data_IF_657958515782
#
_entry.id   IF_657958515782
#
_cell.length_a   1.000
_cell.length_b   1.000
_cell.length_c   1.000
_cell.angle_alpha   90.00
_cell.angle_beta   90.00
_cell.angle_gamma   90.00
#
_symmetry.space_group_name_H-M   'P 1'
#
loop_
_entity.id
_entity.type
_entity.pdbx_description
1 polymer ?
#
# COMPACT_ATOMS: atom_id res chain seq x y z
N UNK A 1 16.02 -28.19 -20.38
CA UNK A 1 14.84 -26.84 -20.55
C UNK A 1 15.37 -26.53 -18.92
N UNK A 2 16.43 -25.86 -18.89
CA UNK A 2 17.19 -24.82 -17.52
C UNK A 2 15.89 -24.07 -16.91
N UNK A 3 15.27 -24.56 -16.15
CA UNK A 3 13.97 -23.92 -15.43
C UNK A 3 14.23 -22.38 -14.62
N UNK A 4 14.29 -20.79 -14.94
CA UNK A 4 14.84 -19.94 -13.90
C UNK A 4 14.63 -20.32 -12.51
N UNK A 5 15.38 -19.58 -12.09
CA UNK A 5 15.48 -20.17 -10.09
C UNK A 5 14.06 -19.13 -9.36
N UNK A 6 13.09 -18.49 -10.38
CA UNK A 6 11.90 -18.11 -10.46
C UNK A 6 10.87 -18.84 -9.91
N UNK A 7 10.84 -19.39 -11.50
CA UNK A 7 10.18 -20.62 -11.89
C UNK A 7 10.15 -21.65 -10.90
N UNK A 8 11.52 -22.42 -10.44
CA UNK A 8 11.74 -22.96 -9.17
C UNK A 8 11.04 -22.66 -8.10
N UNK A 9 11.34 -21.29 -7.20
CA UNK A 9 10.44 -20.93 -6.46
C UNK A 9 9.10 -20.86 -6.54
N UNK A 10 8.81 -21.17 -7.33
CA UNK A 10 6.76 -20.95 -7.57
C UNK A 10 6.28 -22.46 -7.60
N UNK A 11 7.57 -23.48 -8.39
CA UNK A 11 6.76 -24.60 -7.75
C UNK A 11 6.59 -25.39 -6.50
N UNK A 12 7.77 -24.68 -6.14
CA UNK A 12 7.75 -24.63 -4.26
C UNK A 12 6.89 -24.05 -3.77
N UNK A 13 6.74 -23.35 -3.80
CA UNK A 13 5.18 -22.34 -3.59
C UNK A 13 3.74 -23.43 -3.70
N UNK A 14 4.23 -23.75 -5.21
CA UNK A 14 2.44 -24.10 -5.64
C UNK A 14 2.60 -25.36 -4.69
N UNK A 15 3.51 -26.35 -4.62
CA UNK A 15 3.84 -27.91 -3.56
C UNK A 15 2.88 -27.71 -2.38
N UNK A 16 3.11 -26.20 -1.89
CA UNK A 16 3.00 -25.93 -0.13
C UNK A 16 0.88 -25.36 -0.66
N UNK A 17 0.70 -25.02 -1.58
CA UNK A 17 -0.13 -24.39 -1.17
C UNK A 17 -1.19 -24.87 -1.16
N UNK A 18 -2.28 -25.09 -0.17
CA UNK A 18 -4.15 -25.61 -0.21
C UNK A 18 -4.91 -24.94 -0.78
N UNK A 19 -4.63 -23.70 -1.61
CA UNK A 19 -5.52 -23.21 -2.80
C UNK A 19 -6.02 -24.27 -3.77
N UNK A 20 -7.65 -23.52 -4.87
CA UNK A 20 -7.35 -24.99 -5.34
C UNK A 20 -7.98 -23.85 -6.84
N UNK A 21 -7.83 -24.32 -7.74
CA UNK A 21 -8.69 -24.13 -9.03
C UNK A 21 -8.37 -22.61 -9.55
N UNK A 22 -9.44 -21.17 -10.06
CA UNK A 22 -8.28 -19.81 -10.38
C UNK A 22 -7.95 -19.06 -8.90
N UNK A 23 -8.03 -19.37 -8.25
CA UNK A 23 -7.56 -18.67 -7.19
C UNK A 23 -5.99 -18.75 -6.86
N UNK A 24 -5.72 -20.40 -6.58
CA UNK A 24 -4.51 -21.31 -6.94
C UNK A 24 -3.41 -20.66 -8.17
N UNK A 25 -3.81 -20.79 -9.27
CA UNK A 25 -3.46 -20.06 -10.93
C UNK A 25 -2.89 -18.94 -11.06
N UNK A 26 -4.30 -18.25 -10.54
CA UNK A 26 -4.19 -16.55 -10.12
C UNK A 26 -2.77 -16.01 -9.11
N UNK A 27 -2.89 -16.38 -7.90
CA UNK A 27 -1.83 -16.60 -6.65
C UNK A 27 -0.50 -16.60 -7.36
N UNK A 28 -0.48 -17.81 -7.86
CA UNK A 28 0.91 -18.35 -8.76
C UNK A 28 1.28 -17.50 -9.78
N UNK A 29 0.60 -17.13 -10.89
CA UNK A 29 0.45 -16.21 -11.69
C UNK A 29 1.58 -14.72 -11.42
N UNK A 30 0.59 -14.11 -10.17
CA UNK A 30 1.00 -12.80 -9.41
C UNK A 30 2.33 -13.11 -9.13
N UNK A 31 2.33 -14.21 -8.73
CA UNK A 31 3.91 -14.47 -7.78
C UNK A 31 4.89 -14.53 -8.85
N UNK A 32 4.43 -14.84 -9.62
CA UNK A 32 5.46 -14.77 -10.94
C UNK A 32 5.57 -13.52 -11.63
N UNK A 33 4.76 -12.56 -11.33
CA UNK A 33 5.01 -11.36 -12.25
C UNK A 33 5.92 -10.49 -11.18
N UNK A 34 5.37 -10.83 -9.63
CA UNK A 34 5.79 -9.73 -8.74
C UNK A 34 7.64 -9.86 -8.33
N UNK A 35 8.03 -11.67 -8.65
CA UNK A 35 8.97 -11.84 -8.83
C UNK A 35 9.82 -11.42 -9.96
N UNK A 36 9.49 -11.47 -11.03
CA UNK A 36 10.05 -10.87 -12.04
C UNK A 36 10.07 -9.40 -12.23
N UNK A 37 9.20 -8.82 -11.49
CA UNK A 37 9.67 -7.07 -11.50
C UNK A 37 10.52 -6.34 -10.17
N UNK A 38 10.73 -7.74 -9.40
CA UNK A 38 11.71 -7.54 -8.30
C UNK A 38 13.26 -8.30 -8.86
N UNK A 39 12.98 -8.69 -9.47
CA UNK A 39 14.24 -9.53 -10.29
C UNK A 39 14.98 -8.11 -11.24
N UNK A 40 13.68 -7.69 -12.09
CA UNK A 40 14.29 -6.53 -12.82
C UNK A 40 15.20 -5.63 -11.84
N UNK A 41 14.60 -5.02 -10.51
CA UNK A 41 15.39 -4.18 -9.71
C UNK A 41 16.60 -4.29 -8.76
N UNK A 42 16.12 -5.83 -8.55
CA UNK A 42 17.20 -6.31 -7.48
C UNK A 42 17.75 -7.66 -7.78
N UNK A 43 18.75 -8.34 -7.46
CA UNK A 43 19.95 -9.31 -8.06
C UNK A 43 19.02 -10.50 -7.18
N UNK A 44 18.65 -10.30 -5.92
CA UNK A 44 18.06 -11.29 -5.33
C UNK A 44 16.53 -10.73 -4.58
N UNK A 45 15.70 -11.03 -6.00
CA UNK A 45 14.45 -10.82 -5.36
C UNK A 45 13.73 -12.58 -4.63
N UNK A 46 14.23 -13.30 -4.64
CA UNK A 46 13.73 -14.58 -3.81
C UNK A 46 14.15 -14.58 -2.67
N UNK A 47 15.25 -14.00 -2.11
CA UNK A 47 15.76 -13.93 -0.94
C UNK A 47 14.74 -12.65 -0.05
N UNK A 48 13.87 -11.92 -0.60
CA UNK A 48 12.81 -10.79 -0.24
C UNK A 48 11.93 -11.71 -0.25
N UNK A 49 11.51 -12.60 -0.66
CA UNK A 49 10.12 -13.22 -0.68
C UNK A 49 10.07 -14.60 0.49
N UNK A 50 11.10 -14.87 0.70
CA UNK A 50 11.40 -15.82 1.85
C UNK A 50 11.92 -17.27 1.89
N UNK A 51 11.41 -18.43 2.64
CA UNK A 51 10.96 -19.68 2.34
C UNK A 51 9.89 -20.21 1.73
N UNK A 52 9.84 -20.72 0.65
CA UNK A 52 8.55 -20.60 -0.09
C UNK A 52 7.68 -21.68 0.84
N UNK A 53 7.66 -22.26 1.54
CA UNK A 53 6.88 -23.23 2.60
C UNK A 53 6.26 -22.16 3.83
N UNK A 54 6.90 -21.33 3.89
CA UNK A 54 6.67 -19.96 5.11
C UNK A 54 5.06 -18.78 4.27
N UNK A 55 5.85 -19.27 3.30
CA UNK A 55 5.10 -18.02 2.00
C UNK A 55 3.68 -18.68 1.64
N UNK A 56 4.01 -20.27 1.09
CA UNK A 56 2.81 -20.65 1.12
C UNK A 56 1.72 -20.88 2.30
N UNK A 57 2.23 -21.04 3.22
CA UNK A 57 1.71 -20.78 4.63
C UNK A 57 0.56 -19.85 4.66
N UNK A 58 1.51 -18.21 4.55
CA UNK A 58 0.71 -17.16 4.76
C UNK A 58 -0.17 -16.78 3.54
N UNK A 59 0.06 -17.70 2.32
CA UNK A 59 -1.15 -17.31 1.04
C UNK A 59 -2.03 -18.42 1.72
N UNK A 60 -2.02 -19.76 2.51
CA UNK A 60 -2.91 -20.25 2.69
C UNK A 60 -3.96 -19.95 4.09
N UNK A 61 -3.50 -19.33 5.15
CA UNK A 61 -4.23 -18.65 6.37
C UNK A 61 -4.63 -17.83 5.99
N UNK A 62 -4.74 -16.45 4.74
CA UNK A 62 -4.96 -15.59 4.54
C UNK A 62 -6.05 -15.66 3.41
N UNK A 63 -6.29 -17.17 2.99
CA UNK A 63 -7.18 -17.67 1.67
C UNK A 63 -8.38 -18.51 2.22
N UNK A 64 -8.07 -18.79 3.52
CA UNK A 64 -8.52 -20.05 4.46
C UNK A 64 -10.19 -19.57 4.37
N UNK A 65 -9.97 -18.15 4.49
CA UNK A 65 -11.59 -17.93 5.09
C UNK A 65 -12.52 -17.35 4.08
N UNK A 66 -12.21 -17.64 2.37
CA UNK A 66 -12.30 -16.88 1.26
C UNK A 66 -13.94 -18.06 0.58
N UNK A 67 -14.81 -19.14 1.45
CA UNK A 67 -15.72 -19.32 1.49
C UNK A 67 -17.09 -18.87 0.82
N UNK A 68 -17.29 -18.75 -0.35
CA UNK A 68 -18.14 -18.20 -1.39
C UNK A 68 -17.81 -16.76 -1.72
N UNK A 69 -17.64 -16.44 -3.21
CA UNK A 69 -17.23 -15.75 -3.95
C UNK A 69 -18.78 -14.51 -4.25
N UNK A 70 -19.37 -13.84 -3.70
CA UNK A 70 -20.40 -12.74 -4.10
C UNK A 70 -19.64 -11.44 -4.25
N UNK A 71 -20.08 -10.40 -5.38
CA UNK A 71 -19.94 -9.23 -5.57
C UNK A 71 -20.17 -8.05 -4.41
N UNK A 72 -19.48 -6.92 -4.15
CA UNK A 72 -20.30 -5.92 -3.53
C UNK A 72 -19.83 -5.03 -4.14
N UNK A 73 -21.12 -4.22 -4.83
CA UNK A 73 -20.55 -3.04 -5.76
C UNK A 73 -19.94 -3.01 -6.95
N UNK A 74 -19.89 -4.56 -7.69
CA UNK A 74 -18.58 -4.43 -8.66
C UNK A 74 -17.25 -4.77 -8.41
N UNK A 75 -17.14 -4.97 -7.06
CA UNK A 75 -15.78 -5.21 -6.40
C UNK A 75 -15.81 -6.15 -5.72
N UNK A 76 -14.97 -7.30 -6.38
CA UNK A 76 -15.28 -8.90 -6.18
C UNK A 76 -14.77 -8.86 -4.44
N UNK A 77 -15.77 -9.84 -3.71
CA UNK A 77 -15.69 -9.33 -2.67
C UNK A 77 -14.36 -10.57 -1.44
N UNK A 78 -13.42 -10.62 -2.58
CA UNK A 78 -11.87 -11.44 -2.14
C UNK A 78 -11.08 -9.71 -2.22
N UNK A 79 -11.40 -8.42 -2.76
CA UNK A 79 -11.15 -7.08 -2.13
C UNK A 79 -11.17 -6.96 -1.20
N UNK A 80 -12.67 -7.24 -0.53
CA UNK A 80 -13.33 -6.69 0.62
C UNK A 80 -13.03 -6.69 1.96
N UNK A 81 -12.99 -8.37 1.65
CA UNK A 81 -12.84 -8.77 3.43
C UNK A 81 -11.51 -9.26 3.74
N UNK A 82 -11.01 -8.42 5.08
CA UNK A 82 -9.48 -8.60 5.21
C UNK A 82 -8.89 -7.27 4.91
N UNK A 83 -9.47 -6.47 4.49
CA UNK A 83 -8.53 -4.92 4.04
C UNK A 83 -8.34 -4.48 5.36
N UNK A 84 -8.87 -4.48 6.21
CA UNK A 84 -8.28 -4.31 7.72
C UNK A 84 -7.06 -4.35 7.89
N UNK A 85 -7.06 -6.05 7.91
CA UNK A 85 -5.54 -6.84 8.42
C UNK A 85 -4.25 -6.28 7.75
N UNK A 86 -4.74 -6.00 6.22
CA UNK A 86 -3.69 -6.30 5.14
C UNK A 86 -3.33 -4.29 5.63
N UNK A 87 -4.37 -3.96 5.83
CA UNK A 87 -3.57 -2.05 5.99
C UNK A 87 -2.79 -2.47 7.24
N UNK A 88 -3.43 -2.96 8.75
CA UNK A 88 -2.28 -3.28 9.48
C UNK A 88 -0.93 -3.53 8.96
N UNK A 89 -1.11 -4.90 8.45
CA UNK A 89 0.06 -5.08 7.61
C UNK A 89 1.26 -4.34 6.83
N UNK A 90 0.69 -3.36 6.48
CA UNK A 90 1.67 -2.48 5.92
C UNK A 90 2.54 -1.50 6.96
N UNK A 91 2.17 -1.56 7.80
CA UNK A 91 3.17 -1.34 9.17
C UNK A 91 2.98 -2.06 10.32
N UNK A 92 3.64 -3.15 10.66
CA UNK A 92 3.91 -4.07 11.21
C UNK A 92 5.34 -4.35 11.98
N UNK A 93 6.02 -3.22 12.95
CA UNK A 93 7.61 -3.38 13.04
C UNK A 93 7.96 -4.81 13.29
N UNK A 94 6.51 -5.44 14.05
CA UNK A 94 6.87 -6.47 15.06
C UNK A 94 6.85 -8.42 13.67
N UNK A 95 6.42 -7.81 12.60
CA UNK A 95 6.21 -8.89 11.08
C UNK A 95 7.85 -8.43 10.70
N UNK A 96 8.54 -9.82 10.52
CA UNK A 96 10.07 -9.14 9.82
C UNK A 96 10.16 -9.12 8.87
N UNK A 97 8.89 -9.45 7.80
CA UNK A 97 8.71 -9.59 6.12
C UNK A 97 8.37 -8.04 5.81
N UNK A 98 9.30 -7.60 4.56
CA UNK A 98 9.36 -6.37 4.19
C UNK A 98 8.25 -6.39 2.98
N UNK A 99 8.08 -7.82 2.54
CA UNK A 99 7.08 -7.40 1.47
C UNK A 99 5.62 -8.30 2.11
N UNK A 100 4.80 -7.24 1.72
CA UNK A 100 3.25 -8.14 2.47
C UNK A 100 2.39 -7.92 1.34
N UNK A 101 1.21 -9.10 1.33
CA UNK A 101 0.48 -8.55 0.45
C UNK A 101 -0.54 -7.04 -0.09
N UNK A 102 -0.56 -6.61 -0.91
CA UNK A 102 -1.66 -5.16 -1.36
C UNK A 102 -2.63 -5.04 -0.66
N UNK A 103 -3.20 -4.21 -0.01
CA UNK A 103 -4.18 -3.67 0.52
C UNK A 103 -5.47 -4.00 -0.14
N UNK A 104 -5.25 -3.21 -1.19
CA UNK A 104 -6.45 -3.34 -2.80
C UNK A 104 -5.72 -4.39 -3.62
N UNK A 105 -6.35 -5.44 -4.13
CA UNK A 105 -5.84 -5.87 -5.15
C UNK A 105 -5.02 -7.10 -5.34
N UNK A 106 -4.16 -7.31 -6.13
CA UNK A 106 -3.17 -8.85 -6.76
C UNK A 106 -2.13 -7.61 -6.68
N UNK A 107 -0.94 -8.49 -6.09
CA UNK A 107 0.40 -8.22 -5.47
C UNK A 107 0.90 -7.48 -4.53
N UNK A 108 2.25 -6.73 -4.27
CA UNK A 108 2.80 -6.79 -2.92
C UNK A 108 2.66 -5.54 -2.43
N UNK A 109 2.84 -4.91 -1.17
CA UNK A 109 3.64 -3.51 -0.80
C UNK A 109 4.42 -3.93 0.17
N UNK A 110 4.78 -2.74 0.64
CA UNK A 110 6.16 -3.22 1.75
C UNK A 110 5.58 -2.82 2.88
N UNK A 111 5.69 -3.54 3.98
CA UNK A 111 5.81 -3.46 5.60
C UNK A 111 6.65 -2.28 5.81
N UNK A 112 6.42 -0.80 6.13
CA UNK A 112 7.07 0.29 6.25
C UNK A 112 7.35 -0.02 7.71
N UNK A 113 7.08 -0.67 8.85
CA UNK A 113 7.16 -0.94 10.09
C UNK A 113 8.38 -1.91 9.70
N UNK A 114 8.45 -3.07 9.39
CA UNK A 114 9.96 -3.89 9.04
C UNK A 114 11.38 -2.80 8.45
N UNK A 115 10.69 -2.08 7.68
CA UNK A 115 11.37 -1.15 6.78
C UNK A 115 12.75 -0.15 8.05
N UNK A 116 11.60 0.16 8.97
CA UNK A 116 11.93 1.23 9.74
C UNK A 116 12.81 0.44 10.57
N UNK A 117 12.62 -0.71 11.06
CA UNK A 117 13.50 -1.40 11.93
C UNK A 117 14.84 -1.46 11.56
N UNK A 118 14.64 -2.23 9.92
CA UNK A 118 15.87 -2.75 9.38
C UNK A 118 16.65 -1.10 9.34
N UNK A 119 15.87 0.36 9.22
CA UNK A 119 16.84 1.18 9.24
C UNK A 119 17.49 2.04 10.29
N UNK A 120 16.84 0.93 11.74
CA UNK A 120 16.96 1.51 12.62
C UNK A 120 16.16 2.56 13.71
N UNK A 121 15.33 2.91 13.05
CA UNK A 121 14.28 3.87 13.44
C UNK A 121 13.80 2.97 14.35
N UNK A 122 13.10 2.05 14.56
CA UNK A 122 12.24 1.59 15.39
C UNK A 122 13.16 0.31 16.24
N UNK A 123 12.59 -0.06 17.42
CA UNK A 123 13.14 -1.29 17.21
C UNK A 123 11.38 -2.49 17.60
N UNK A 124 11.47 -3.59 17.11
CA UNK A 124 10.20 -3.66 16.86
C UNK A 124 9.66 -4.50 19.03
N UNK A 125 10.35 -4.51 19.84
CA UNK A 125 9.70 -4.78 21.23
C UNK A 125 9.07 -3.72 21.56
N UNK A 126 9.88 -2.33 20.75
CA UNK A 126 9.29 -1.00 21.82
C UNK A 126 7.27 -0.76 21.37
N UNK A 127 7.29 -1.47 20.30
CA UNK A 127 5.99 -1.18 19.70
C UNK A 127 4.63 -2.19 19.88
N UNK A 128 3.80 -2.16 21.06
CA UNK A 128 2.45 -2.66 21.23
C UNK A 128 1.57 -2.15 20.87
N UNK A 129 0.19 -3.01 20.84
CA UNK A 129 -0.93 -2.45 20.97
C UNK A 129 -1.39 -0.86 21.93
N UNK A 130 -0.53 -1.20 22.71
CA UNK A 130 -0.88 0.74 23.81
C UNK A 130 -0.37 1.95 22.91
N UNK A 131 1.70 1.69 22.12
CA UNK A 131 1.67 2.43 21.74
C UNK A 131 0.72 2.76 20.34
N UNK A 132 0.56 1.75 19.66
CA UNK A 132 -0.44 1.85 18.41
C UNK A 132 -1.84 2.78 18.55
N UNK A 133 -2.01 2.43 20.02
CA UNK A 133 -3.15 2.98 20.38
C UNK A 133 -3.25 4.38 21.02
N UNK A 134 -2.21 4.89 21.30
CA UNK A 134 -1.58 6.59 21.36
C UNK A 134 -1.06 7.07 20.47
N UNK A 135 -0.69 6.47 19.29
CA UNK A 135 -0.21 6.77 18.16
C UNK A 135 -1.48 7.03 17.10
N UNK A 136 -2.54 6.38 17.30
CA UNK A 136 -3.98 6.09 16.54
C UNK A 136 -4.61 8.08 17.05
N UNK A 137 -4.88 7.72 18.68
CA UNK A 137 -5.60 8.97 19.39
C UNK A 137 -4.98 10.47 19.32
N UNK A 138 -3.34 10.01 18.59
CA UNK A 138 -2.94 11.66 18.50
C UNK A 138 -2.53 11.59 17.27
N UNK A 139 -3.48 11.32 15.75
CA UNK A 139 -3.03 11.50 14.42
C UNK A 139 -3.38 12.56 13.79
N UNK A 140 -3.67 13.98 14.75
CA UNK A 140 -4.78 14.92 13.82
C UNK A 140 -3.32 15.35 13.41
N UNK A 141 -2.27 15.90 13.59
CA UNK A 141 -0.52 16.16 12.71
C UNK A 141 -0.79 15.59 11.26
N UNK A 142 -0.79 14.33 12.11
CA UNK A 142 -0.46 13.39 10.84
C UNK A 142 -1.49 13.36 9.31
N UNK A 143 -3.20 13.65 10.31
CA UNK A 143 -4.17 13.98 8.94
C UNK A 143 -3.50 15.41 8.07
N UNK A 144 -3.53 15.90 9.26
CA UNK A 144 -3.21 17.52 8.10
C UNK A 144 -2.34 17.45 7.53
N UNK A 145 -1.15 16.95 7.60
CA UNK A 145 -0.30 16.87 6.55
C UNK A 145 -0.43 16.08 5.62
N UNK A 146 -1.65 14.68 5.86
CA UNK A 146 -2.14 13.80 4.46
C UNK A 146 -3.02 14.68 3.95
N UNK A 147 -3.44 15.80 4.14
CA UNK A 147 -4.22 16.16 3.71
C UNK A 147 -3.86 17.07 2.13
N UNK A 148 -2.63 17.40 2.83
CA UNK A 148 -1.90 18.55 1.82
C UNK A 148 -1.41 17.90 0.13
N UNK A 149 -1.00 16.55 -0.16
CA UNK A 149 -1.53 15.63 -1.07
C UNK A 149 -2.47 15.66 -2.00
N UNK A 150 -3.69 15.20 -0.98
CA UNK A 150 -4.93 14.85 -1.21
C UNK A 150 -5.30 16.25 -1.59
N UNK A 151 -5.26 18.16 -1.36
CA UNK A 151 -5.86 18.72 -2.35
C UNK A 151 -4.94 19.26 -2.93
N UNK A 152 -3.33 18.64 -3.03
CA UNK A 152 -2.84 19.01 -4.47
C UNK A 152 -3.36 18.00 -5.33
N UNK A 153 -3.74 16.69 -4.97
CA UNK A 153 -3.91 15.49 -5.75
C UNK A 153 -5.32 16.13 -6.82
N UNK A 154 -6.21 16.84 -6.34
CA UNK A 154 -7.62 17.19 -6.12
C UNK A 154 -7.38 18.74 -7.25
N UNK A 155 -6.89 19.31 -6.88
CA UNK A 155 -6.46 20.69 -8.13
C UNK A 155 -5.63 20.13 -9.58
N UNK A 156 -4.77 19.11 -9.32
CA UNK A 156 -4.67 18.20 -10.58
C UNK A 156 -5.16 17.89 -11.64
N UNK A 157 -6.37 17.35 -10.43
CA UNK A 157 -6.94 16.85 -11.34
C UNK A 157 -7.99 17.51 -12.20
N UNK A 158 -8.49 18.62 -11.40
CA UNK A 158 -9.36 19.94 -11.89
C UNK A 158 -8.69 20.46 -13.07
N UNK A 159 -7.44 20.66 -13.03
CA UNK A 159 -6.41 21.09 -14.13
C UNK A 159 -6.76 20.10 -15.11
N UNK A 160 -6.60 18.81 -14.94
CA UNK A 160 -6.62 17.53 -15.96
C UNK A 160 -7.81 17.75 -16.75
N UNK A 161 -9.04 17.87 -16.03
CA UNK A 161 -10.27 18.46 -16.56
C UNK A 161 -10.84 19.23 -17.73
N UNK A 162 -10.00 20.53 -17.02
CA UNK A 162 -10.44 21.50 -18.04
C UNK A 162 -9.58 21.21 -19.21
N UNK A 163 -8.36 20.72 -19.32
CA UNK A 163 -7.59 20.98 -20.53
C UNK A 163 -7.75 19.43 -20.85
N UNK A 164 -8.59 18.49 -20.89
CA UNK A 164 -8.93 17.05 -21.32
C UNK A 164 -9.11 17.56 -22.77
N UNK A 165 -10.00 18.19 -23.17
CA UNK A 165 -9.93 18.12 -24.92
C UNK A 165 -8.78 18.75 -25.66
N UNK A 166 -7.47 19.05 -24.92
CA UNK A 166 -6.12 19.45 -25.73
C UNK A 166 -5.93 18.12 -25.68
N UNK A 167 -5.93 17.62 -24.67
CA UNK A 167 -4.81 15.96 -24.27
C UNK A 167 -5.83 15.04 -25.29
N UNK A 168 -7.38 15.13 -25.65
CA UNK A 168 -7.90 14.46 -26.50
C UNK A 168 -7.25 14.53 -28.38
N UNK A 169 -7.39 15.91 -28.39
CA UNK A 169 -6.14 16.47 -29.50
C UNK A 169 -5.14 16.09 -29.56
N UNK A 170 -4.15 16.17 -28.87
CA UNK A 170 -3.20 15.48 -29.06
C UNK A 170 -2.83 13.79 -28.86
N UNK A 171 -3.49 13.74 -28.18
CA UNK A 171 -2.90 11.90 -27.77
C UNK A 171 -4.06 11.17 -29.24
N UNK A 172 -5.47 11.27 -29.98
CA UNK A 172 -6.34 11.07 -29.98
C UNK A 172 -6.97 9.96 -29.94
N UNK A 173 -7.16 10.18 -28.43
CA UNK A 173 -7.93 9.36 -27.77
C UNK A 173 -8.94 10.32 -26.42
N UNK A 174 -9.81 9.43 -26.24
CA UNK A 174 -10.57 10.32 -25.16
C UNK A 174 -9.80 10.06 -23.92
N UNK A 175 -9.87 11.10 -23.73
CA UNK A 175 -9.42 10.85 -21.99
C UNK A 175 -10.74 11.15 -20.23
N UNK A 176 -11.49 10.89 -21.06
CA UNK A 176 -12.84 10.64 -19.72
C UNK A 176 -12.53 9.46 -18.97
N UNK A 177 -12.23 8.23 -19.33
CA UNK A 177 -12.41 7.40 -18.48
C UNK A 177 -10.98 7.46 -17.55
N UNK A 178 -9.70 8.28 -18.01
CA UNK A 178 -8.78 8.36 -16.91
C UNK A 178 -8.86 9.70 -16.42
N UNK A 179 -9.76 10.35 -16.42
CA UNK A 179 -10.54 11.46 -15.51
C UNK A 179 -11.29 10.94 -14.46
N UNK A 180 -12.23 10.04 -15.02
CA UNK A 180 -13.23 9.51 -13.81
C UNK A 180 -12.05 8.14 -12.91
N UNK A 181 -11.14 8.07 -13.26
CA UNK A 181 -10.30 7.00 -12.49
C UNK A 181 -9.55 8.21 -11.30
N UNK A 182 -9.06 8.88 -12.19
CA UNK A 182 -8.40 10.53 -11.33
C UNK A 182 -9.14 10.95 -9.90
N UNK A 183 -10.60 11.02 -10.49
CA UNK A 183 -11.58 11.29 -9.15
C UNK A 183 -11.97 10.45 -8.51
N UNK A 184 -12.09 9.27 -8.95
CA UNK A 184 -12.43 8.31 -8.02
C UNK A 184 -10.91 7.92 -6.99
N UNK A 185 -10.13 8.15 -7.64
CA UNK A 185 -8.28 7.93 -6.58
C UNK A 185 -8.68 8.87 -5.58
N UNK A 186 -9.20 10.17 -6.19
CA UNK A 186 -9.05 11.81 -4.95
C UNK A 186 -10.41 10.87 -4.00
N UNK A 187 -11.19 10.23 -4.25
CA UNK A 187 -12.66 10.22 -3.28
C UNK A 187 -12.03 9.28 -2.37
N UNK A 188 -11.39 8.09 -3.15
CA UNK A 188 -10.55 7.25 -2.02
C UNK A 188 -10.07 7.57 -1.19
N UNK A 189 -8.58 8.20 -1.66
CA UNK A 189 -7.87 8.66 -0.32
C UNK A 189 -8.41 9.88 0.34
N UNK A 190 -9.60 10.79 0.37
CA UNK A 190 -10.40 11.64 1.47
C UNK A 190 -10.87 10.58 2.30
N UNK A 191 -11.72 9.24 1.60
CA UNK A 191 -12.76 8.35 2.13
C UNK A 191 -11.32 7.55 3.51
N UNK A 192 -10.01 7.51 3.26
CA UNK A 192 -9.21 6.91 4.06
C UNK A 192 -9.18 8.11 5.31
N UNK A 193 -8.69 9.28 4.56
CA UNK A 193 -7.96 10.04 5.97
C UNK A 193 -9.60 10.37 6.48
N UNK A 194 -10.87 10.02 6.39
CA UNK A 194 -11.93 10.22 7.18
C UNK A 194 -12.47 9.32 7.94
N UNK A 195 -12.24 8.13 7.69
CA UNK A 195 -11.73 6.63 8.05
C UNK A 195 -10.82 6.61 9.12
N UNK A 196 -9.77 7.18 9.32
CA UNK A 196 -8.69 7.58 10.24
C UNK A 196 -8.97 7.78 11.46
N UNK A 197 -10.46 8.79 11.08
CA UNK A 197 -11.24 9.86 12.45
C UNK A 197 -12.24 8.50 13.77
N UNK A 198 -12.30 7.57 12.95
CA UNK A 198 -12.99 6.64 13.29
C UNK A 198 -12.48 5.38 14.55
N UNK A 199 -13.09 5.65 15.72
CA UNK A 199 -12.91 5.34 16.48
C UNK A 199 -12.91 3.99 16.98
N UNK A 200 -14.00 3.42 16.06
CA UNK A 200 -13.95 1.99 15.73
C UNK A 200 -13.40 1.00 15.10
N UNK A 201 -12.44 1.58 14.63
CA UNK A 201 -11.47 1.13 13.31
C UNK A 201 -10.31 0.39 14.44
N UNK A 202 -9.99 -0.64 14.32
CA UNK A 202 -8.54 -0.95 15.49
C UNK A 202 -7.47 0.30 15.25
N UNK A 203 -6.57 -0.12 16.21
CA UNK A 203 -5.62 1.41 15.70
C UNK A 203 -4.77 0.96 14.98
N UNK A 204 -3.68 0.19 14.75
CA UNK A 204 -3.41 -0.58 14.22
C UNK A 204 -3.22 0.06 12.50
N UNK A 205 -4.44 -0.31 12.29
CA UNK A 205 -5.57 0.47 10.65
C UNK A 205 -5.57 1.64 10.36
N UNK A 206 -5.87 2.37 11.44
CA UNK A 206 -5.99 3.89 11.90
C UNK A 206 -4.65 4.53 11.48
N UNK A 207 -3.29 4.12 12.09
CA UNK A 207 -1.96 4.37 11.93
C UNK A 207 -1.71 4.15 10.42
N UNK A 208 -2.53 3.70 9.56
CA UNK A 208 -1.81 3.77 8.00
C UNK A 208 -2.41 4.11 7.26
N UNK A 209 -4.03 4.68 7.78
CA UNK A 209 -4.87 4.97 6.73
C UNK A 209 -4.93 6.44 6.23
N UNK A 210 -3.63 7.60 7.17
CA UNK A 210 -3.45 8.76 6.89
C UNK A 210 -2.05 8.52 5.72
N UNK A 211 -1.49 7.42 5.95
CA UNK A 211 -0.03 7.21 5.00
C UNK A 211 -0.50 6.68 3.59
N UNK A 212 -1.29 5.54 3.50
CA UNK A 212 -2.08 5.53 2.10
C UNK A 212 -2.83 6.58 1.54
N UNK A 213 -3.53 7.34 2.23
CA UNK A 213 -4.40 8.59 1.78
C UNK A 213 -3.83 9.31 1.27
N UNK A 214 -2.30 9.59 1.90
CA UNK A 214 -1.21 10.51 1.35
C UNK A 214 -0.65 9.59 -0.13
N UNK A 215 -0.70 8.91 0.21
CA UNK A 215 0.45 7.90 -0.99
C UNK A 215 -0.84 7.61 -2.10
N UNK A 216 -1.88 7.45 -2.04
CA UNK A 216 -2.56 7.39 -3.39
C UNK A 216 -2.80 8.60 -3.90
N UNK A 217 -3.08 9.85 -3.44
CA UNK A 217 -2.99 11.34 -3.36
C UNK A 217 -1.79 11.69 -4.43
N UNK A 218 -0.85 11.54 -3.82
CA UNK A 218 0.63 11.65 -4.20
C UNK A 218 0.58 11.08 -5.74
N UNK A 219 0.44 9.47 -6.10
CA UNK A 219 -0.05 9.37 -7.78
C UNK A 219 -0.53 9.86 -8.61
N UNK A 220 -1.72 10.44 -8.01
CA UNK A 220 -2.45 11.27 -8.50
C UNK A 220 -2.73 12.47 -9.23
N UNK A 221 -1.36 13.07 -8.09
CA UNK A 221 -1.24 13.94 -8.26
C UNK A 221 -0.30 14.27 -9.76
N UNK A 222 0.46 13.49 -9.73
CA UNK A 222 1.46 13.02 -10.58
C UNK A 222 0.96 12.82 -11.56
N UNK A 223 0.49 11.92 -11.81
CA UNK A 223 -0.82 11.60 -13.05
C UNK A 223 -1.75 12.37 -13.67
N UNK A 224 -2.12 13.03 -12.74
CA UNK A 224 -3.15 14.20 -13.35
C UNK A 224 -2.23 15.33 -13.79
N UNK A 225 -1.17 15.90 -13.19
CA UNK A 225 -0.12 17.19 -13.49
C UNK A 225 0.33 16.63 -14.86
N UNK A 226 0.85 15.30 -14.86
CA UNK A 226 1.62 15.17 -16.06
C UNK A 226 0.51 15.10 -17.86
N UNK A 227 -1.12 14.92 -17.49
CA UNK A 227 -1.81 15.16 -18.78
C UNK A 227 -2.13 16.61 -18.68
N UNK A 228 -1.98 17.60 -17.38
CA UNK A 228 -2.82 18.94 -17.34
C UNK A 228 -1.64 19.63 -17.98
N UNK A 229 -0.13 19.55 -17.57
CA UNK A 229 1.09 20.04 -17.75
C UNK A 229 2.01 19.95 -19.26
N UNK A 230 1.62 18.45 -19.60
CA UNK A 230 2.53 17.88 -20.78
C UNK A 230 4.25 18.11 -20.99
N UNK A 231 4.83 18.13 -19.83
CA UNK A 231 6.14 17.89 -19.66
C UNK A 231 6.32 16.93 -20.64
N UNK A 232 7.73 16.75 -21.23
CA UNK A 232 8.34 15.96 -22.14
C UNK A 232 8.71 14.75 -21.35
N UNK A 233 8.16 13.28 -21.91
CA UNK A 233 8.08 12.81 -21.26
C UNK A 233 7.48 11.79 -19.96
N UNK A 234 7.42 11.09 -18.71
CA UNK A 234 6.54 11.20 -17.98
C UNK A 234 7.50 11.54 -16.38
N UNK A 235 7.83 12.41 -16.59
CA UNK A 235 8.79 13.33 -15.28
C UNK A 235 7.82 12.97 -14.01
N UNK A 236 6.75 13.89 -14.00
CA UNK A 236 5.84 13.84 -13.09
C UNK A 236 5.13 12.80 -12.39
N UNK A 237 4.84 11.75 -13.42
CA UNK A 237 4.44 10.36 -12.86
C UNK A 237 6.00 9.43 -12.38
N UNK A 238 6.89 9.96 -12.85
CA UNK A 238 8.00 9.30 -12.13
C UNK A 238 8.52 9.95 -10.98
N UNK A 239 8.65 11.10 -10.90
CA UNK A 239 8.48 11.47 -9.00
C UNK A 239 7.58 11.61 -8.06
N UNK A 240 6.52 11.18 -8.59
CA UNK A 240 5.14 11.11 -7.81
C UNK A 240 5.63 9.79 -7.13
N UNK A 241 6.23 8.43 -7.77
CA UNK A 241 6.44 7.18 -7.99
C UNK A 241 7.02 6.99 -6.47
N UNK A 242 7.98 8.19 -7.50
CA UNK A 242 9.61 7.79 -6.36
C UNK A 242 8.99 8.64 -5.18
N UNK A 243 8.21 9.50 -4.68
CA UNK A 243 7.70 10.03 -3.75
C UNK A 243 6.60 9.50 -2.81
N UNK A 244 6.33 8.43 -3.39
CA UNK A 244 5.02 7.35 -2.25
C UNK A 244 5.77 6.76 -1.38
N UNK A 245 7.39 6.00 -1.96
CA UNK A 245 7.72 5.16 -0.43
C UNK A 245 8.14 6.10 1.05
N UNK A 246 8.86 7.05 0.43
CA UNK A 246 9.20 8.23 2.22
C UNK A 246 7.98 8.80 2.47
N UNK A 247 6.76 9.05 1.46
CA UNK A 247 5.35 9.38 2.22
C UNK A 247 4.43 8.36 3.04
N UNK A 248 4.56 7.48 2.24
CA UNK A 248 4.12 6.00 3.17
C UNK A 248 4.98 5.88 4.68
N UNK A 249 6.17 5.62 4.54
CA UNK A 249 7.19 5.74 5.56
C UNK A 249 7.01 6.75 6.49
N UNK A 250 6.95 8.14 6.12
CA UNK A 250 7.04 9.00 6.87
C UNK A 250 5.69 9.22 7.83
N UNK A 251 4.48 8.90 7.01
CA UNK A 251 2.93 8.98 7.76
C UNK A 251 2.74 8.28 8.56
N UNK A 252 3.14 7.40 8.77
CA UNK A 252 3.34 5.49 9.24
C UNK A 252 3.99 5.68 10.63
N UNK A 253 5.37 6.91 10.46
CA UNK A 253 6.62 6.12 11.24
C UNK A 253 6.42 7.09 12.29
N UNK A 254 6.35 8.35 12.31
CA UNK A 254 6.09 9.88 12.96
C UNK A 254 5.24 10.16 14.00
N UNK A 255 3.71 9.37 13.54
CA UNK A 255 3.27 9.33 14.97
C UNK A 255 3.16 8.06 15.74
N UNK A 256 3.92 7.09 15.55
CA UNK A 256 4.26 5.90 16.73
C UNK A 256 5.66 6.43 17.20
N UNK A 257 6.87 6.97 16.49
CA UNK A 257 7.56 7.70 17.07
C UNK A 257 7.24 8.46 18.53
N UNK A 258 6.51 9.31 17.80
CA UNK A 258 5.62 10.26 18.93
C UNK A 258 4.99 10.17 20.07
N UNK A 259 4.44 8.60 19.80
CA UNK A 259 3.87 8.11 21.34
C UNK A 259 4.84 7.45 21.98
N UNK A 260 5.72 6.47 21.10
CA UNK A 260 6.80 5.68 21.83
C UNK A 260 7.58 6.59 22.32
N UNK A 261 8.06 8.23 22.36
CA UNK A 261 8.84 9.05 22.88
C UNK A 261 7.81 9.74 24.14
N UNK A 262 6.73 10.11 24.16
CA UNK A 262 5.58 10.06 25.15
C UNK A 262 5.46 9.12 26.75
N UNK A 263 5.56 7.91 26.04
CA UNK A 263 5.45 6.72 27.18
C UNK A 263 6.99 6.21 27.90
N UNK A 264 8.12 7.08 26.88
CA UNK A 264 9.14 7.04 27.69
C UNK A 264 9.15 8.50 28.51
N UNK A 265 8.58 9.12 28.49
CA UNK A 265 9.14 10.29 29.43
C UNK A 265 8.06 10.29 30.77
N UNK A 266 6.65 9.42 30.36
CA UNK A 266 6.31 8.99 31.62
C UNK A 266 6.51 8.63 32.12
N UNK A 267 7.96 7.13 31.91
CA UNK A 267 7.77 6.24 32.70
C UNK A 267 9.32 7.46 33.87
N UNK A 268 9.74 7.89 33.09
CA UNK A 268 10.44 8.78 33.88
C UNK A 268 10.54 9.60 34.78
N UNK A 269 9.04 9.88 35.14
CA UNK A 269 8.37 10.82 36.22
C UNK A 269 7.76 9.97 36.72
N UNK A 270 7.55 8.82 37.20
CA UNK A 270 7.52 7.95 38.47
C UNK A 270 8.31 7.17 38.93
#
# INVERSE_FOLDING_TARGET
MTTSPIDDYIHEVDHHLKLRGRARQQALDDLRDALNEAADAIDDAIALAGLPEDYAASLNDQFADSGRSDTILGIPNSLTRGIGRRMAGTFNPSDPHLIVPRVLGLGWTLNMGAVAVKLGMLNPDDVDDEILADAADHLGAAQLAAAVPIVLAAVATAGFGLRRHEAEQATGKSQTANLIVAVAMNAASAGLLVASTDRQTPAAQRVTMPSLAASLATITAGISAQYATRPKGQALVIAASALMLPVNLLFSYVPVRAALKRSQSSKKRR
#
